data_IF_881888166500
#
_entry.id   IF_881888166500
#
_cell.length_a   1.000
_cell.length_b   1.000
_cell.length_c   1.000
_cell.angle_alpha   90.00
_cell.angle_beta   90.00
_cell.angle_gamma   90.00
#
_symmetry.space_group_name_H-M   'P 1'
#
loop_
_entity.id
_entity.type
_entity.pdbx_description
1 polymer ?
#
# COMPACT_ATOMS: atom_id res chain seq x y z
N UNK A 1 20.07 -8.19 17.95
CA UNK A 1 19.10 -8.56 17.12
C UNK A 1 18.88 -7.33 16.21
N UNK A 2 18.99 -7.44 14.61
CA UNK A 2 18.46 -6.49 13.93
C UNK A 2 16.61 -6.19 14.08
N UNK A 3 16.28 -5.36 14.20
CA UNK A 3 14.63 -4.86 14.15
C UNK A 3 14.13 -5.08 12.75
N UNK A 4 13.59 -5.36 12.55
CA UNK A 4 12.49 -5.75 11.04
C UNK A 4 11.25 -4.78 11.20
N UNK A 5 11.05 -4.03 10.02
CA UNK A 5 9.63 -3.04 9.76
C UNK A 5 9.01 -3.13 8.60
N UNK A 6 8.50 -3.27 8.43
CA UNK A 6 7.39 -3.15 6.96
C UNK A 6 6.76 -1.58 7.29
N UNK A 7 7.15 -1.33 6.07
CA UNK A 7 6.35 0.32 5.32
C UNK A 7 5.19 -0.30 4.61
N UNK A 8 4.04 -0.30 5.03
CA UNK A 8 2.77 -0.36 4.52
C UNK A 8 1.87 0.28 3.42
N UNK A 9 1.71 0.08 2.11
CA UNK A 9 0.57 0.70 1.32
C UNK A 9 -0.41 0.14 1.04
N UNK A 10 -1.25 0.59 0.89
CA UNK A 10 -3.18 0.20 0.90
C UNK A 10 -3.88 -0.01 -0.81
N UNK A 11 -3.51 -0.27 -1.58
CA UNK A 11 -3.97 -0.57 -2.53
C UNK A 11 -5.62 -1.04 -2.60
N UNK A 12 -6.54 0.03 -2.38
CA UNK A 12 -7.85 -0.45 -2.16
C UNK A 12 -8.61 -0.16 -3.21
N UNK A 13 -9.10 -1.87 -3.71
CA UNK A 13 -10.20 -2.46 -4.70
C UNK A 13 -10.02 -1.33 -5.47
N UNK A 14 -9.11 -1.01 -6.62
CA UNK A 14 -8.83 -0.36 -7.93
C UNK A 14 -8.91 -1.70 -8.66
N UNK A 15 -8.22 -2.50 -9.08
CA UNK A 15 -8.09 -3.60 -9.34
C UNK A 15 -9.45 -5.02 -9.39
N UNK A 16 -10.53 -5.00 -9.20
CA UNK A 16 -11.69 -5.61 -9.03
C UNK A 16 -12.83 -5.06 -9.35
N UNK A 17 -13.49 -5.34 -10.76
CA UNK A 17 -14.30 -4.74 -11.99
C UNK A 17 -16.11 -4.81 -11.21
N UNK A 18 -16.09 -5.75 -9.86
CA UNK A 18 -16.92 -5.79 -8.90
C UNK A 18 -17.23 -5.16 -7.89
N UNK A 19 -18.08 -4.37 -7.78
CA UNK A 19 -18.50 -3.27 -6.49
C UNK A 19 -19.73 -4.44 -5.56
N UNK A 20 -18.66 -4.82 -5.23
CA UNK A 20 -19.16 -6.32 -3.84
C UNK A 20 -19.56 -5.55 -2.62
N UNK A 21 -20.77 -6.01 -1.51
CA UNK A 21 -21.02 -5.29 -0.41
C UNK A 21 -19.83 -5.68 0.22
N UNK A 22 -19.46 -6.85 0.40
CA UNK A 22 -18.49 -7.94 1.32
C UNK A 22 -16.76 -7.25 1.20
N UNK A 23 -16.75 -6.45 -0.08
CA UNK A 23 -15.67 -5.93 0.04
C UNK A 23 -15.75 -4.10 -0.33
N UNK A 24 -16.50 -3.72 -0.12
CA UNK A 24 -16.19 -2.09 -0.35
C UNK A 24 -15.87 -1.24 0.90
N UNK A 25 -14.53 -1.72 0.55
CA UNK A 25 -13.56 -1.14 1.81
C UNK A 25 -13.64 0.20 1.74
N UNK A 26 -13.64 1.33 0.68
CA UNK A 26 -14.29 2.38 0.52
C UNK A 26 -14.98 2.95 1.47
N UNK A 27 -16.14 1.94 1.96
CA UNK A 27 -17.18 2.21 3.15
C UNK A 27 -16.76 1.75 3.91
N UNK A 28 -15.92 0.90 4.22
CA UNK A 28 -15.53 0.19 5.42
C UNK A 28 -14.45 0.82 6.26
N UNK A 29 -13.17 1.25 5.85
CA UNK A 29 -12.14 1.66 5.92
C UNK A 29 -12.28 3.45 6.46
N UNK A 30 -12.66 4.42 5.55
CA UNK A 30 -12.67 5.97 5.41
C UNK A 30 -11.45 6.20 5.05
N UNK A 31 -10.96 4.75 4.44
CA UNK A 31 -9.71 5.25 3.69
C UNK A 31 -9.30 5.18 2.21
N UNK A 32 -8.64 6.57 2.03
CA UNK A 32 -8.61 6.54 0.20
C UNK A 32 -7.47 5.63 -0.07
N UNK A 33 -7.28 5.20 -1.16
CA UNK A 33 -6.19 4.45 -1.77
C UNK A 33 -5.18 4.65 -1.95
N UNK A 34 -4.35 4.49 -1.09
CA UNK A 34 -2.37 4.95 -1.72
C UNK A 34 -2.27 4.99 -3.17
N UNK A 35 -1.79 5.47 -3.58
CA UNK A 35 -1.31 6.15 -5.18
C UNK A 35 0.46 6.11 -5.39
N UNK A 36 0.86 5.73 -6.77
CA UNK A 36 1.97 6.09 -6.68
C UNK A 36 3.03 7.43 -6.27
N UNK A 37 2.26 8.55 -6.06
CA UNK A 37 2.29 9.58 -5.74
C UNK A 37 2.84 9.84 -4.42
N UNK A 38 2.13 8.85 -3.34
CA UNK A 38 2.24 8.87 -2.13
C UNK A 38 3.28 8.05 -1.46
N UNK A 39 4.00 7.14 -2.48
CA UNK A 39 4.88 6.00 -2.30
C UNK A 39 6.32 6.86 -2.18
N UNK A 40 7.07 7.23 -2.09
CA UNK A 40 8.07 8.01 -2.12
C UNK A 40 7.57 9.08 -0.68
N UNK A 41 6.60 9.80 -0.29
CA UNK A 41 6.63 10.83 0.95
C UNK A 41 6.21 9.69 1.84
N UNK A 42 5.79 8.78 2.03
CA UNK A 42 5.51 8.21 2.79
C UNK A 42 6.89 6.92 3.29
N UNK A 43 7.55 7.00 2.53
CA UNK A 43 8.43 5.91 2.52
C UNK A 43 9.50 6.70 3.55
N UNK A 44 10.13 8.12 3.39
CA UNK A 44 10.59 9.46 3.41
C UNK A 44 10.16 9.84 5.39
N UNK A 45 8.85 9.54 5.29
CA UNK A 45 8.13 9.92 6.67
C UNK A 45 8.43 8.90 7.60
N UNK A 46 8.71 7.29 7.03
CA UNK A 46 8.69 6.26 8.21
C UNK A 46 10.57 6.55 8.79
N UNK A 47 11.39 5.96 7.55
CA UNK A 47 12.50 6.10 7.40
C UNK A 47 13.02 7.15 8.44
N UNK A 48 12.69 8.31 8.57
CA UNK A 48 12.71 9.70 9.65
C UNK A 48 12.77 8.76 10.83
N UNK A 49 11.45 8.24 11.32
CA UNK A 49 11.51 7.62 12.46
C UNK A 49 11.96 5.96 12.64
N UNK A 50 12.54 5.39 11.69
CA UNK A 50 13.28 4.01 11.89
C UNK A 50 14.66 4.26 11.83
N UNK A 51 15.22 3.35 12.78
CA UNK A 51 16.68 2.90 13.25
C UNK A 51 17.47 2.93 12.16
N UNK A 52 18.37 2.86 11.49
CA UNK A 52 19.34 2.89 10.43
C UNK A 52 19.72 1.59 10.56
N UNK A 53 20.08 0.98 11.47
CA UNK A 53 20.59 -0.71 11.91
C UNK A 53 19.72 -1.60 11.50
N UNK A 54 17.94 -1.05 10.97
CA UNK A 54 16.90 -1.84 11.00
C UNK A 54 17.14 -2.82 9.40
N UNK A 55 16.29 -3.96 9.41
CA UNK A 55 15.94 -4.51 8.19
C UNK A 55 14.59 -3.86 7.56
N UNK A 56 14.38 -3.26 6.91
CA UNK A 56 13.14 -2.66 6.46
C UNK A 56 12.74 -3.41 4.58
N UNK A 57 11.30 -3.49 5.08
CA UNK A 57 10.78 -3.84 3.75
C UNK A 57 9.33 -3.09 3.15
N UNK A 58 9.25 -2.76 2.19
CA UNK A 58 8.32 -2.09 1.44
C UNK A 58 6.88 -3.69 1.38
N UNK A 59 5.70 -2.94 1.39
CA UNK A 59 4.75 -4.43 1.39
C UNK A 59 3.38 -3.31 0.43
N UNK A 60 2.94 -3.74 -0.02
CA UNK A 60 1.73 -3.51 -0.90
C UNK A 60 0.43 -4.27 -0.83
N UNK A 61 -0.04 -4.18 0.21
CA UNK A 61 -1.64 -4.58 0.82
C UNK A 61 -2.98 -4.78 0.08
N UNK A 62 -3.48 -5.51 -0.16
CA UNK A 62 -5.13 -5.16 -0.53
C UNK A 62 -5.47 -6.77 -1.05
N UNK A 63 -5.89 -6.53 -1.84
CA UNK A 63 -6.92 -8.10 -3.02
C UNK A 63 -6.59 -7.76 -4.51
N UNK A 64 -6.35 -6.62 -4.89
CA UNK A 64 -7.02 -6.76 -6.55
C UNK A 64 -5.78 -6.20 -7.12
N UNK A 65 -4.35 -5.57 -6.56
CA UNK A 65 -3.71 -5.73 -7.37
C UNK A 65 -2.92 -6.11 -8.70
N UNK A 66 -2.93 -7.62 -9.06
CA UNK A 66 -2.89 -8.13 -10.22
C UNK A 66 -4.06 -8.11 -11.48
N UNK A 67 -5.11 -7.06 -10.93
CA UNK A 67 -6.12 -6.55 -11.53
C UNK A 67 -6.25 -5.55 -12.30
N UNK A 68 -5.48 -4.29 -11.28
CA UNK A 68 -4.83 -3.02 -12.42
C UNK A 68 -4.44 -3.29 -13.48
N UNK A 69 -4.39 -2.26 -14.46
CA UNK A 69 -3.39 -1.96 -15.61
C UNK A 69 -2.18 -2.31 -15.29
N UNK A 70 -1.58 -3.10 -16.79
CA UNK A 70 0.34 -3.24 -16.60
C UNK A 70 0.99 -2.40 -16.33
N UNK A 71 0.76 -1.26 -16.82
CA UNK A 71 1.03 0.32 -16.74
C UNK A 71 1.01 0.91 -15.13
N UNK A 72 -0.02 0.35 -14.77
CA UNK A 72 0.17 1.03 -13.32
C UNK A 72 0.24 0.18 -12.28
N UNK A 73 1.03 -0.56 -12.29
CA UNK A 73 1.47 -2.07 -11.74
C UNK A 73 3.38 -1.47 -12.04
N UNK A 74 3.51 -1.00 -13.10
CA UNK A 74 4.55 -0.49 -13.05
C UNK A 74 5.34 0.92 -12.76
N UNK A 75 4.22 1.63 -12.60
CA UNK A 75 4.32 2.91 -12.41
C UNK A 75 4.23 3.40 -10.84
#
# INVERSE_FOLDING_TARGET
>A
MTKHYTIPFFILHRGCPFKCIFCDQKNITGKISDGPSDVQPRIDEYLSTISADSHIEVGFFGGTFTGLEHDEQLS
#
